data_IF_058176847441
#
_entry.id   IF_058176847441
#
_cell.length_a   1.000
_cell.length_b   1.000
_cell.length_c   1.000
_cell.angle_alpha   90.00
_cell.angle_beta   90.00
_cell.angle_gamma   90.00
#
_symmetry.space_group_name_H-M   'P 1'
#
loop_
_entity.id
_entity.type
_entity.pdbx_description
1 polymer ?
#
# COMPACT_ATOMS: atom_id res chain seq x y z
N UNK A 1 5.93 -30.21 -17.33
CA UNK A 1 6.40 -28.92 -16.36
C UNK A 1 5.83 -27.70 -16.22
N UNK A 2 4.97 -27.47 -15.33
CA UNK A 2 3.71 -26.36 -15.59
C UNK A 2 4.95 -25.01 -15.37
N UNK A 3 5.02 -24.23 -15.94
CA UNK A 3 6.08 -22.44 -16.07
C UNK A 3 5.16 -22.36 -14.91
N UNK A 4 5.27 -21.79 -13.59
CA UNK A 4 5.20 -21.09 -12.53
C UNK A 4 5.15 -19.28 -12.93
N UNK A 5 4.76 -18.87 -13.48
CA UNK A 5 4.54 -17.25 -13.71
C UNK A 5 4.31 -16.82 -12.40
N UNK A 6 5.09 -15.86 -11.94
CA UNK A 6 4.99 -15.68 -10.36
C UNK A 6 4.30 -13.97 -10.98
N UNK A 7 3.23 -13.81 -11.27
CA UNK A 7 2.52 -12.64 -11.32
C UNK A 7 3.02 -12.51 -9.66
N UNK A 8 3.75 -11.11 -9.36
CA UNK A 8 4.02 -10.50 -8.13
C UNK A 8 2.88 -10.56 -7.22
N UNK A 9 1.89 -10.54 -7.10
CA UNK A 9 0.65 -10.51 -6.27
C UNK A 9 -0.06 -12.17 -5.82
N UNK A 10 0.54 -13.32 -6.39
CA UNK A 10 -0.10 -14.85 -6.03
C UNK A 10 1.13 -15.38 -4.84
N UNK A 11 0.83 -15.60 -3.51
CA UNK A 11 1.38 -16.35 -2.93
C UNK A 11 0.23 -16.93 -2.40
N UNK A 12 -0.39 -18.08 -3.16
CA UNK A 12 -1.72 -18.85 -2.27
C UNK A 12 -0.83 -19.08 -0.86
N UNK A 13 -1.61 -18.76 0.03
CA UNK A 13 -1.58 -19.46 1.09
C UNK A 13 -2.90 -20.17 1.99
N UNK A 14 -3.24 -20.86 2.05
CA UNK A 14 -4.71 -21.69 2.55
C UNK A 14 -5.13 -21.08 3.85
N UNK A 15 -5.78 -20.94 4.65
CA UNK A 15 -6.85 -20.72 4.81
C UNK A 15 -6.07 -20.91 7.09
N UNK A 16 -6.55 -20.07 7.57
CA UNK A 16 -6.88 -19.87 8.84
C UNK A 16 -7.79 -18.69 9.06
N UNK A 17 -9.23 -19.33 9.51
CA UNK A 17 -10.54 -18.91 10.12
C UNK A 17 -9.73 -18.49 11.92
N UNK A 18 -9.88 -17.14 11.99
CA UNK A 18 -10.43 -16.83 13.43
C UNK A 18 -10.52 -15.44 13.34
N UNK A 19 -12.52 -15.55 14.23
CA UNK A 19 -13.05 -14.69 14.35
C UNK A 19 -12.67 -13.88 16.08
N UNK A 20 -12.45 -12.80 15.53
CA UNK A 20 -12.91 -12.12 17.60
C UNK A 20 -11.91 -10.84 17.78
N UNK A 21 -13.26 -9.91 18.30
CA UNK A 21 -13.25 -9.35 19.09
C UNK A 21 -11.98 -7.59 19.16
N UNK A 22 -13.29 -6.84 19.33
CA UNK A 22 -13.22 -5.17 19.31
C UNK A 22 -12.08 -5.21 20.84
N UNK A 23 -11.13 -4.17 21.04
CA UNK A 23 -10.53 -3.65 22.06
C UNK A 23 -10.57 -2.16 21.95
N UNK A 24 -10.98 -1.03 22.31
CA UNK A 24 -10.65 0.23 22.17
C UNK A 24 -9.88 0.74 23.45
N UNK A 25 -8.87 1.18 23.36
CA UNK A 25 -8.08 2.01 24.24
C UNK A 25 -7.83 3.24 23.99
N UNK A 26 -9.35 4.56 25.33
CA UNK A 26 -8.69 6.17 24.88
C UNK A 26 -7.34 6.48 25.78
N UNK A 27 -6.65 7.16 25.77
CA UNK A 27 -5.74 7.86 26.59
C UNK A 27 -5.35 8.80 26.36
N UNK A 28 -6.17 10.36 27.44
CA UNK A 28 -5.88 11.17 27.32
C UNK A 28 -4.75 11.77 27.92
N UNK A 29 -3.57 12.22 28.14
CA UNK A 29 -2.64 13.20 28.86
C UNK A 29 -2.48 14.64 28.30
N UNK A 30 -3.27 15.85 29.11
CA UNK A 30 -2.96 17.18 29.27
C UNK A 30 -1.63 17.76 30.04
N UNK A 31 -1.04 18.50 29.49
CA UNK A 31 -0.07 19.05 29.70
C UNK A 31 0.60 20.44 29.03
N UNK A 32 -0.07 21.60 29.72
CA UNK A 32 0.79 22.85 29.20
C UNK A 32 1.53 23.66 29.81
N UNK A 33 2.44 24.42 28.84
CA UNK A 33 2.99 25.61 29.56
C UNK A 33 3.64 26.55 28.38
N UNK A 34 3.28 27.61 28.45
CA UNK A 34 3.34 28.91 28.04
C UNK A 34 5.14 29.85 27.81
N UNK A 35 5.50 30.40 27.11
CA UNK A 35 6.12 31.40 26.62
C UNK A 35 6.79 31.39 25.38
N UNK A 36 6.13 32.43 24.81
CA UNK A 36 6.54 34.13 24.36
C UNK A 36 7.89 33.82 22.99
N UNK A 37 7.32 34.41 21.78
CA UNK A 37 7.77 35.70 21.29
C UNK A 37 9.03 35.13 20.19
N UNK A 38 7.75 36.15 19.19
CA UNK A 38 8.34 36.49 17.79
C UNK A 38 7.66 36.32 16.40
N UNK A 39 7.13 36.76 15.61
CA UNK A 39 6.05 36.60 14.77
C UNK A 39 7.03 36.53 13.55
N UNK A 40 7.05 35.68 12.78
CA UNK A 40 7.58 34.98 11.43
C UNK A 40 6.59 34.44 10.83
N UNK A 41 5.13 35.37 10.10
CA UNK A 41 4.46 35.00 9.53
C UNK A 41 5.28 34.14 8.15
N UNK A 42 5.58 33.02 8.39
CA UNK A 42 5.46 31.82 7.80
C UNK A 42 4.07 31.26 6.86
N UNK A 43 3.67 31.53 5.72
CA UNK A 43 2.36 30.65 5.86
C UNK A 43 2.10 29.71 5.62
N UNK A 44 1.20 29.64 6.48
CA UNK A 44 0.19 28.47 7.02
C UNK A 44 0.14 27.56 5.84
N UNK A 45 1.18 26.99 5.36
CA UNK A 45 0.68 25.81 4.54
C UNK A 45 -0.05 25.15 5.50
N UNK A 46 -1.71 24.93 5.35
CA UNK A 46 -2.07 23.85 5.68
C UNK A 46 -1.57 22.71 5.65
N UNK A 47 -1.01 22.09 6.60
CA UNK A 47 -0.66 20.80 6.66
C UNK A 47 -2.10 20.00 6.72
N UNK A 48 -2.63 19.66 6.05
CA UNK A 48 -3.56 18.78 5.91
C UNK A 48 -2.70 17.34 6.33
N UNK A 49 -3.07 16.83 7.45
CA UNK A 49 -2.37 15.77 8.11
C UNK A 49 -2.02 14.13 7.25
N UNK A 50 -0.67 14.17 6.39
CA UNK A 50 -1.17 12.68 5.39
C UNK A 50 -1.71 12.21 5.33
N UNK A 51 -2.91 11.59 5.25
CA UNK A 51 -3.88 10.69 5.64
C UNK A 51 -3.17 9.61 5.18
N UNK A 52 -3.32 8.30 6.19
CA UNK A 52 -2.57 7.26 5.34
C UNK A 52 -3.22 6.60 3.90
N UNK A 53 -4.51 7.22 3.50
CA UNK A 53 -5.32 6.81 2.49
C UNK A 53 -4.40 7.41 1.11
N UNK A 54 -3.38 8.25 1.30
CA UNK A 54 -2.35 8.62 -0.20
C UNK A 54 -1.52 7.48 -0.24
N UNK A 55 -1.04 6.36 1.11
CA UNK A 55 -0.03 5.32 0.82
C UNK A 55 -0.71 4.22 -0.10
N UNK A 56 -2.41 4.22 -0.16
CA UNK A 56 -3.42 3.31 -0.56
C UNK A 56 -3.79 3.93 -1.78
N UNK A 57 -3.62 5.10 -2.60
CA UNK A 57 -4.06 5.77 -3.78
C UNK A 57 -5.90 5.69 -3.35
N UNK A 58 -6.01 6.28 -1.96
CA UNK A 58 -7.69 6.71 -1.63
C UNK A 58 -7.72 8.30 -1.76
N UNK A 59 -8.56 8.83 -2.37
CA UNK A 59 -9.35 10.14 -2.01
C UNK A 59 -10.87 10.41 -1.14
N UNK A 60 -10.81 11.26 -0.50
CA UNK A 60 -12.03 11.20 0.15
C UNK A 60 -12.03 10.67 1.20
N UNK A 61 -13.33 10.56 2.23
CA UNK A 61 -13.79 9.81 3.60
C UNK A 61 -13.70 8.41 3.64
N UNK A 62 -12.27 7.69 2.70
CA UNK A 62 -12.75 6.24 2.99
C UNK A 62 -12.84 5.60 4.15
N UNK A 63 -13.91 4.66 4.71
CA UNK A 63 -13.68 3.35 5.61
C UNK A 63 -13.34 2.24 5.45
N UNK A 64 -13.19 1.61 4.25
CA UNK A 64 -12.24 0.59 3.69
C UNK A 64 -12.09 0.85 2.34
N UNK A 65 -11.35 -0.36 1.85
CA UNK A 65 -10.99 -0.90 0.75
C UNK A 65 -10.82 -2.18 0.53
N UNK A 66 -11.27 -2.85 -0.17
CA UNK A 66 -11.37 -4.25 -0.47
C UNK A 66 -11.04 -5.11 -2.16
N UNK A 67 -9.54 -5.71 -2.16
CA UNK A 67 -9.32 -5.43 -3.55
C UNK A 67 -9.65 -7.06 -3.73
N UNK A 68 -9.68 -7.05 -5.10
CA UNK A 68 -10.07 -8.18 -6.15
C UNK A 68 -9.03 -9.79 -5.42
N UNK A 69 -7.86 -9.30 -5.32
CA UNK A 69 -6.72 -10.11 -5.21
C UNK A 69 -6.28 -9.68 -4.06
N UNK A 70 -4.88 -10.46 -3.42
CA UNK A 70 -4.20 -9.77 -2.34
C UNK A 70 -3.71 -8.66 -2.69
N UNK A 71 -3.79 -7.95 -2.05
CA UNK A 71 -2.94 -6.51 -2.11
C UNK A 71 -1.06 -6.47 -1.56
N UNK A 72 -1.65 -6.66 -0.37
CA UNK A 72 0.13 -7.31 0.39
C UNK A 72 0.03 -7.70 1.86
N UNK A 73 0.66 -8.92 1.50
CA UNK A 73 0.76 -10.17 2.03
C UNK A 73 -0.78 -10.88 2.25
N UNK A 74 -1.29 -11.37 1.14
CA UNK A 74 -2.30 -12.01 1.75
C UNK A 74 -3.32 -11.13 1.93
N UNK A 75 -3.25 -10.04 2.35
CA UNK A 75 -4.42 -8.39 2.81
C UNK A 75 -5.41 -8.20 1.84
N UNK A 76 -6.64 -8.56 1.40
CA UNK A 76 -7.19 -8.14 0.96
C UNK A 76 -8.17 -6.63 1.53
N UNK A 77 -8.58 -6.59 2.83
CA UNK A 77 -9.27 -5.85 3.47
C UNK A 77 -8.20 -4.79 4.24
N UNK A 78 -8.52 -3.22 3.77
CA UNK A 78 -7.96 -2.68 5.10
C UNK A 78 -9.16 -1.25 5.12
N UNK A 79 -8.76 -1.01 6.47
CA UNK A 79 -9.79 -0.23 6.86
C UNK A 79 -9.11 0.90 7.45
N UNK A 80 -9.86 1.84 7.77
CA UNK A 80 -9.27 3.51 8.01
C UNK A 80 -10.09 3.93 9.20
N UNK A 81 -9.69 5.11 10.09
CA UNK A 81 -10.46 5.85 10.91
C UNK A 81 -11.40 6.66 9.99
N UNK A 82 -12.07 7.90 10.63
CA UNK A 82 -12.72 8.84 9.99
C UNK A 82 -11.61 9.75 9.62
N UNK A 83 -10.51 10.05 10.18
CA UNK A 83 -9.44 10.75 10.00
C UNK A 83 -8.27 10.24 8.95
N UNK A 84 -8.76 9.07 8.45
CA UNK A 84 -7.73 8.29 7.81
C UNK A 84 -6.77 7.74 7.96
N UNK A 85 -6.51 7.36 9.12
CA UNK A 85 -5.56 6.52 9.27
C UNK A 85 -5.92 4.93 9.40
N UNK A 86 -4.73 4.28 8.96
CA UNK A 86 -4.82 2.69 8.71
C UNK A 86 -5.37 2.33 10.01
N UNK A 87 -6.48 1.57 10.18
CA UNK A 87 -7.31 0.74 11.49
C UNK A 87 -6.17 -0.46 10.86
N UNK A 88 -5.11 -1.08 11.51
CA UNK A 88 -4.58 -2.39 11.39
C UNK A 88 -4.72 -3.25 12.55
N UNK A 89 -4.99 -5.06 12.47
CA UNK A 89 -4.72 -6.06 13.13
C UNK A 89 -3.70 -5.55 14.21
N UNK A 90 -4.00 -6.30 15.33
CA UNK A 90 -3.06 -6.18 16.73
C UNK A 90 -1.45 -6.71 16.30
N UNK A 91 -1.59 -7.49 15.22
CA UNK A 91 -0.01 -8.79 14.37
C UNK A 91 0.91 -7.16 13.43
N UNK A 92 0.22 -5.68 12.98
CA UNK A 92 0.66 -5.31 11.67
C UNK A 92 1.30 -4.12 12.39
N UNK A 93 3.10 -4.16 12.12
CA UNK A 93 3.24 -3.10 12.78
C UNK A 93 3.84 -1.57 11.33
N UNK A 94 3.15 -0.95 12.33
CA UNK A 94 3.24 0.37 11.24
C UNK A 94 4.43 1.46 11.66
N UNK A 95 5.61 1.90 10.81
CA UNK A 95 6.62 2.53 11.22
C UNK A 95 6.10 3.88 10.48
N UNK A 96 6.06 5.04 10.45
CA UNK A 96 6.40 6.51 10.23
C UNK A 96 7.43 7.19 9.94
N UNK A 97 7.04 8.14 8.82
CA UNK A 97 8.41 9.20 8.50
C UNK A 97 8.18 10.51 9.52
N UNK A 98 8.84 11.08 9.60
CA UNK A 98 8.74 12.68 9.89
C UNK A 98 7.28 13.64 9.53
N UNK A 99 7.24 13.17 8.62
CA UNK A 99 5.77 13.66 8.31
C UNK A 99 4.56 12.87 8.34
N UNK A 100 4.85 11.41 9.26
CA UNK A 100 3.31 10.82 9.98
C UNK A 100 3.15 10.28 9.14
N UNK A 101 3.41 10.03 7.64
CA UNK A 101 3.27 9.12 6.76
C UNK A 101 3.87 7.62 6.66
N UNK A 102 3.10 6.84 6.72
CA UNK A 102 3.14 5.29 6.69
C UNK A 102 4.98 5.06 6.03
N UNK A 103 5.79 4.62 6.47
CA UNK A 103 6.70 4.71 5.80
C UNK A 103 6.96 3.32 5.73
N UNK A 104 6.31 2.06 7.15
CA UNK A 104 6.95 0.88 6.70
C UNK A 104 5.66 -0.03 7.43
N UNK A 105 5.58 -1.13 6.36
CA UNK A 105 4.11 -2.07 7.13
C UNK A 105 5.26 -3.25 7.53
N UNK A 106 4.75 -3.94 8.69
CA UNK A 106 4.90 -5.06 9.04
C UNK A 106 4.52 -6.31 9.58
N UNK A 107 4.34 -7.27 8.53
CA UNK A 107 3.57 -8.37 9.01
C UNK A 107 3.91 -9.51 9.18
N UNK A 108 3.69 -9.77 10.32
CA UNK A 108 4.07 -11.20 11.42
C UNK A 108 3.86 -11.97 10.25
N UNK A 109 4.03 -13.75 10.08
CA UNK A 109 3.76 -14.38 9.31
C UNK A 109 4.84 -15.82 10.10
N UNK A 110 4.07 -17.20 9.62
CA UNK A 110 4.53 -18.08 10.25
C UNK A 110 5.20 -18.88 8.87
N UNK A 111 6.58 -19.46 9.07
CA UNK A 111 6.67 -20.37 7.86
C UNK A 111 6.01 -21.96 7.88
N UNK A 112 6.21 -22.13 6.81
CA UNK A 112 5.94 -23.88 6.72
C UNK A 112 6.39 -24.81 7.88
N UNK A 113 7.51 -23.98 8.84
CA UNK A 113 7.90 -25.11 9.47
C UNK A 113 7.79 -24.31 11.35
N UNK A 114 6.55 -23.09 10.89
CA UNK A 114 6.70 -22.77 12.25
C UNK A 114 7.33 -21.80 12.50
N UNK A 115 8.10 -21.01 11.77
CA UNK A 115 9.41 -20.22 12.52
C UNK A 115 8.04 -18.61 12.06
N UNK A 116 8.37 -18.18 13.26
CA UNK A 116 8.13 -16.55 12.91
C UNK A 116 8.96 -15.93 12.35
N UNK A 117 8.51 -15.00 11.37
CA UNK A 117 8.82 -14.71 10.45
C UNK A 117 8.45 -13.21 10.16
N UNK A 118 8.71 -12.49 9.52
CA UNK A 118 7.85 -10.95 9.13
C UNK A 118 8.55 -10.65 7.38
N UNK A 119 7.49 -9.98 7.17
CA UNK A 119 7.04 -9.30 5.67
C UNK A 119 7.22 -7.83 5.65
N UNK A 120 7.73 -7.23 4.93
CA UNK A 120 8.29 -5.96 5.56
C UNK A 120 8.00 -5.19 3.85
N UNK A 121 7.04 -4.23 4.00
CA UNK A 121 6.92 -3.31 2.67
C UNK A 121 7.23 -1.58 2.95
N UNK A 122 8.39 -1.20 2.49
CA UNK A 122 8.38 0.08 2.44
C UNK A 122 7.93 0.95 1.45
N UNK A 123 7.91 2.24 2.06
CA UNK A 123 7.27 3.33 0.87
C UNK A 123 8.38 4.50 0.90
N UNK A 124 8.36 5.09 -0.71
CA UNK A 124 9.05 6.13 -0.75
C UNK A 124 7.99 7.09 -1.40
N UNK A 125 8.17 8.46 -1.06
CA UNK A 125 7.16 9.27 -1.50
C UNK A 125 7.80 10.54 -2.13
N UNK A 126 7.10 10.77 -2.98
CA UNK A 126 7.91 11.95 -3.94
C UNK A 126 7.19 13.32 -3.17
N UNK A 127 8.11 14.63 -3.86
CA UNK A 127 7.36 15.66 -3.33
C UNK A 127 6.11 16.23 -3.04
N UNK A 128 5.26 15.55 -3.82
CA UNK A 128 3.82 15.99 -3.85
C UNK A 128 3.51 15.11 -2.98
N UNK A 129 4.10 14.35 -2.31
CA UNK A 129 3.43 13.44 -1.42
C UNK A 129 2.72 11.82 -1.51
N UNK A 130 2.97 11.86 -2.90
CA UNK A 130 2.55 10.49 -3.19
C UNK A 130 3.71 9.07 -3.38
N UNK A 131 3.32 8.05 -3.23
CA UNK A 131 4.11 6.88 -3.30
C UNK A 131 4.68 6.72 -4.52
N UNK A 132 6.17 6.71 -4.47
CA UNK A 132 7.06 6.91 -5.64
C UNK A 132 7.63 5.80 -6.42
N UNK A 133 8.18 5.07 -4.56
CA UNK A 133 8.97 3.38 -4.94
C UNK A 133 8.09 2.86 -3.68
N UNK A 134 7.79 1.53 -3.92
CA UNK A 134 7.55 0.73 -2.73
C UNK A 134 9.09 -0.82 -2.79
N UNK A 135 9.06 -1.33 -2.09
CA UNK A 135 10.18 -2.11 -1.44
C UNK A 135 9.40 -3.29 -0.74
N UNK A 136 9.45 -4.56 -1.03
CA UNK A 136 9.01 -5.69 -0.60
C UNK A 136 9.83 -6.80 0.07
N UNK A 137 10.02 -6.83 1.28
CA UNK A 137 11.10 -7.94 2.03
C UNK A 137 10.56 -8.90 2.55
N UNK A 138 10.78 -10.35 2.34
CA UNK A 138 10.37 -11.50 2.66
C UNK A 138 11.64 -12.17 3.00
N UNK A 139 11.71 -13.55 3.24
CA UNK A 139 12.25 -14.62 3.72
C UNK A 139 13.56 -14.78 2.22
N UNK A 140 14.16 -14.12 2.35
CA UNK A 140 15.25 -14.36 0.95
C UNK A 140 14.85 -14.26 -0.27
N UNK A 141 13.98 -13.32 0.16
CA UNK A 141 13.34 -12.76 -1.45
C UNK A 141 13.28 -10.98 -1.15
N UNK A 142 13.50 -9.88 -1.91
CA UNK A 142 12.96 -8.85 -2.25
C UNK A 142 12.68 -8.07 -3.54
N UNK A 143 11.98 -7.21 -3.75
CA UNK A 143 11.41 -6.91 -4.53
C UNK A 143 11.47 -5.29 -4.43
N UNK A 144 11.36 -4.22 -5.84
CA UNK A 144 11.50 -2.89 -5.75
C UNK A 144 10.50 -2.46 -6.63
N UNK A 145 9.31 -1.75 -6.38
CA UNK A 145 8.52 -0.70 -7.71
C UNK A 145 9.04 0.71 -7.66
N UNK A 146 8.97 1.21 -8.58
CA UNK A 146 8.68 2.36 -9.23
C UNK A 146 7.51 2.95 -10.00
N UNK A 147 6.30 3.89 -9.26
CA UNK A 147 5.02 4.30 -9.80
C UNK A 147 5.98 5.44 -10.72
N UNK A 148 4.81 5.65 -11.94
CA UNK A 148 4.73 6.91 -12.47
C UNK A 148 3.43 7.01 -12.72
N UNK A 149 2.98 8.49 -12.48
CA UNK A 149 1.57 8.83 -12.11
C UNK A 149 1.05 9.97 -13.60
N UNK A 150 -0.55 9.72 -14.02
CA UNK A 150 -0.83 10.61 -15.04
C UNK A 150 -1.34 11.93 -14.02
N UNK A 151 -1.75 12.83 -14.89
CA UNK A 151 -2.11 14.45 -14.34
C UNK A 151 -3.68 14.35 -13.19
N UNK A 152 -3.92 12.93 -13.03
CA UNK A 152 -5.33 12.66 -12.01
C UNK A 152 -4.41 11.91 -10.79
N UNK A 153 -3.27 11.74 -11.04
CA UNK A 153 -2.61 11.49 -10.33
C UNK A 153 -2.86 9.48 -10.05
N UNK A 154 -2.77 8.75 -10.92
CA UNK A 154 -3.32 7.57 -11.18
C UNK A 154 -1.96 6.83 -11.83
N UNK A 155 -1.51 5.81 -11.34
CA UNK A 155 -0.65 5.41 -11.16
C UNK A 155 -0.54 4.57 -12.50
N UNK A 156 -0.07 4.87 -13.76
CA UNK A 156 0.28 4.51 -15.40
C UNK A 156 1.54 3.12 -15.54
N UNK A 157 2.10 3.74 -14.65
CA UNK A 157 3.51 2.27 -15.11
C UNK A 157 3.53 2.53 -13.91
N UNK A 158 3.66 1.20 -13.19
CA UNK A 158 4.74 0.42 -12.42
C UNK A 158 5.59 -0.49 -13.00
N UNK A 159 7.13 -0.41 -12.36
CA UNK A 159 8.63 -0.77 -13.26
C UNK A 159 8.77 -1.51 -12.08
N UNK A 160 9.30 -2.78 -11.52
CA UNK A 160 8.98 -3.45 -10.45
C UNK A 160 10.21 -4.67 -10.94
N UNK A 161 11.75 -4.44 -10.05
CA UNK A 161 12.66 -5.00 -10.17
C UNK A 161 12.74 -5.87 -9.45
N UNK A 162 12.84 -7.23 -9.26
CA UNK A 162 13.13 -8.59 -8.48
C UNK A 162 14.30 -8.99 -8.87
N UNK A 163 15.01 -10.21 -8.06
CA UNK A 163 15.69 -11.21 -8.31
C UNK A 163 15.33 -11.88 -9.43
N UNK A 164 14.00 -12.47 -10.28
CA UNK A 164 14.05 -13.19 -11.64
C UNK A 164 14.04 -12.08 -12.71
N UNK A 165 14.06 -10.48 -12.34
CA UNK A 165 14.33 -9.30 -13.42
C UNK A 165 13.42 -8.40 -13.16
N UNK A 166 13.32 -7.71 -14.54
CA UNK A 166 12.61 -6.25 -14.50
C UNK A 166 11.24 -6.52 -14.83
N UNK A 167 10.23 -6.41 -14.44
CA UNK A 167 8.32 -6.59 -14.80
C UNK A 167 7.99 -4.91 -14.72
N UNK A 168 7.64 -4.52 -15.97
CA UNK A 168 7.03 -3.03 -16.55
C UNK A 168 5.49 -3.90 -16.60
N UNK A 169 4.36 -2.98 -16.11
CA UNK A 169 3.13 -3.08 -15.92
C UNK A 169 2.88 -1.40 -16.05
N UNK A 170 1.70 -1.94 -17.34
CA UNK A 170 0.85 -0.26 -17.62
C UNK A 170 -0.11 -0.79 -17.43
N UNK A 171 -1.01 0.31 -16.31
CA UNK A 171 -2.67 0.24 -16.28
C UNK A 171 -3.28 1.06 -16.99
N UNK A 172 -4.45 0.95 -17.48
CA UNK A 172 -5.66 1.72 -17.96
C UNK A 172 -6.90 1.40 -17.27
N UNK A 173 -7.47 2.84 -16.59
CA UNK A 173 -8.18 2.70 -15.21
C UNK A 173 -9.83 2.35 -16.48
N UNK A 174 -10.94 1.50 -16.39
CA UNK A 174 -11.84 1.16 -16.91
C UNK A 174 -12.91 2.22 -15.74
N UNK A 175 -12.88 1.81 -14.78
CA UNK A 175 -14.17 2.39 -13.95
C UNK A 175 -13.11 3.04 -12.73
N UNK A 176 -13.51 4.16 -12.44
CA UNK A 176 -13.03 5.46 -11.30
C UNK A 176 -14.70 6.06 -10.91
N UNK A 177 -14.67 6.19 -9.34
CA UNK A 177 -15.45 6.85 -8.76
C UNK A 177 -16.04 8.47 -8.86
N UNK A 178 -16.90 9.77 -8.13
CA UNK A 178 -16.92 10.72 -8.11
C UNK A 178 -15.97 11.28 -7.61
N UNK A 179 -15.09 10.59 -5.96
CA UNK A 179 -13.79 11.02 -5.33
C UNK A 179 -12.54 11.13 -6.34
N UNK A 180 -12.48 10.08 -7.54
CA UNK A 180 -11.13 9.93 -8.49
C UNK A 180 -10.75 8.53 -8.02
N UNK A 181 -10.97 8.33 -6.80
CA UNK A 181 -10.69 6.57 -6.67
C UNK A 181 -11.08 5.36 -7.81
N UNK A 182 -9.96 5.23 -8.19
CA UNK A 182 -10.10 4.19 -9.60
C UNK A 182 -11.50 2.70 -8.56
N UNK A 183 -11.89 2.26 -9.19
CA UNK A 183 -12.59 0.86 -8.95
C UNK A 183 -12.16 -0.50 -9.78
N UNK A 184 -12.20 -0.20 -11.35
CA UNK A 184 -11.37 -1.33 -12.14
C UNK A 184 -10.51 -0.89 -12.74
N UNK A 185 -9.31 -1.51 -13.17
CA UNK A 185 -8.36 -1.30 -14.20
C UNK A 185 -7.64 -2.30 -15.09
N UNK A 186 -7.82 -2.01 -16.10
CA UNK A 186 -6.74 -3.30 -17.13
C UNK A 186 -5.13 -3.45 -16.95
N UNK A 187 -4.65 -4.20 -16.92
CA UNK A 187 -3.12 -4.27 -16.87
C UNK A 187 -2.48 -5.16 -17.77
N UNK A 188 -1.31 -4.85 -18.61
CA UNK A 188 -0.52 -5.42 -19.24
C UNK A 188 0.88 -5.19 -18.60
N UNK A 189 1.28 -6.46 -18.26
CA UNK A 189 2.51 -6.65 -17.41
C UNK A 189 3.65 -7.45 -18.68
N UNK A 190 4.40 -6.75 -18.77
CA UNK A 190 6.08 -7.47 -19.68
C UNK A 190 7.24 -7.51 -18.76
N UNK A 191 7.92 -8.88 -18.90
CA UNK A 191 8.56 -9.12 -17.92
C UNK A 191 9.92 -9.04 -19.07
N UNK A 192 10.92 -8.10 -18.73
CA UNK A 192 12.17 -7.87 -18.92
C UNK A 192 13.73 -8.30 -18.65
N UNK A 193 13.12 -9.71 -18.23
CA UNK A 193 14.07 -10.93 -17.79
C UNK A 193 14.46 -11.84 -18.83
N UNK A 194 15.40 -12.85 -18.00
CA UNK A 194 17.08 -13.64 -18.81
C UNK A 194 16.00 -14.51 -19.75
N UNK A 195 14.99 -14.44 -20.59
CA UNK A 195 14.45 -15.49 -21.16
C UNK A 195 13.98 -14.79 -22.60
N UNK A 196 14.48 -15.97 -23.62
CA UNK A 196 14.11 -15.18 -25.15
C UNK A 196 12.35 -14.69 -25.55
N UNK A 197 11.38 -15.14 -24.68
CA UNK A 197 10.27 -14.92 -25.07
C UNK A 197 9.90 -13.77 -23.59
N UNK A 198 9.21 -12.27 -24.52
CA UNK A 198 8.96 -11.71 -23.85
C UNK A 198 7.35 -11.84 -23.50
N UNK A 199 6.95 -12.31 -22.46
CA UNK A 199 6.18 -13.16 -21.41
C UNK A 199 5.31 -11.82 -21.28
N UNK A 200 4.38 -11.83 -22.19
CA UNK A 200 3.27 -10.71 -21.90
C UNK A 200 1.96 -11.34 -20.91
N UNK A 201 1.80 -10.48 -19.98
CA UNK A 201 0.60 -11.12 -19.21
C UNK A 201 -0.61 -9.60 -18.87
N UNK A 202 -1.89 -10.26 -19.23
CA UNK A 202 -2.91 -9.16 -19.23
C UNK A 202 -3.81 -9.67 -17.84
N UNK A 203 -4.47 -8.84 -17.50
CA UNK A 203 -5.99 -8.99 -16.87
C UNK A 203 -6.32 -7.60 -16.18
N UNK A 204 -7.13 -8.04 -15.16
CA UNK A 204 -8.01 -6.88 -14.58
C UNK A 204 -7.99 -6.87 -13.31
N UNK A 205 -8.21 -5.77 -12.29
CA UNK A 205 -7.94 -5.77 -11.00
C UNK A 205 -9.00 -4.64 -10.78
N UNK A 206 -9.74 -5.24 -9.85
CA UNK A 206 -10.55 -4.53 -9.12
C UNK A 206 -10.68 -4.30 -7.62
N UNK A 207 -11.55 -2.90 -7.40
CA UNK A 207 -11.84 -2.57 -5.90
C UNK A 207 -13.00 -2.38 -5.29
N UNK A 208 -13.54 -2.38 -4.17
CA UNK A 208 -14.40 -1.86 -3.42
C UNK A 208 -14.11 -1.22 -2.32
N UNK A 209 -14.68 0.00 -2.17
CA UNK A 209 -14.43 1.39 -1.45
C UNK A 209 -15.98 1.41 -0.38
N UNK A 210 -15.28 1.18 0.78
CA UNK A 210 -16.59 1.92 1.21
C UNK A 210 -16.10 3.09 2.21
N UNK A 211 -17.26 4.28 1.89
CA UNK A 211 -17.20 6.02 2.83
C UNK A 211 -17.93 5.62 3.85
N UNK A 212 -17.39 6.78 5.38
CA UNK A 212 -18.05 7.23 5.97
C UNK A 212 -19.66 7.81 5.72
#
# INVERSE_FOLDING_TARGET
MKKIVLSLFKIVMIAGVFAGAMCACGGSATGASEQGGDSLKMAKATSEASSDLTTFQLKGSVKSVTYSDDYYYGNKTFNFSADGELQCDSNVSVERDSLNRIRILLFPYKSETGVDLKYMVSFKYDDQGRVRAIRDEGQGWSSRARLSYDEKDLVVVDSTKSPDGLTVTDYNYTQIDDKGNWLSREYVSRNEGKTDSLSQEKGTESRVIAYY
#
